data_IF_284185595285
#
_entry.id   IF_284185595285
#
_cell.length_a   1.000
_cell.length_b   1.000
_cell.length_c   1.000
_cell.angle_alpha   90.00
_cell.angle_beta   90.00
_cell.angle_gamma   90.00
#
_symmetry.space_group_name_H-M   'P 1'
#
loop_
_entity.id
_entity.type
_entity.pdbx_description
1 polymer ?
#
# COMPACT_ATOMS: atom_id res chain seq x y z
N UNK A 1 19.88 -16.35 8.07
CA UNK A 1 18.94 -14.44 8.06
C UNK A 1 17.26 -14.86 8.25
N UNK A 2 17.21 -13.48 8.91
CA UNK A 2 15.44 -13.60 8.66
C UNK A 2 15.05 -13.29 7.46
N UNK A 3 13.87 -14.15 6.63
CA UNK A 3 13.41 -13.03 5.52
C UNK A 3 12.47 -12.98 5.34
N UNK A 4 12.28 -11.56 4.58
CA UNK A 4 13.31 -10.93 3.65
C UNK A 4 14.49 -10.58 3.86
N UNK A 5 15.53 -10.46 3.12
CA UNK A 5 16.88 -9.61 3.52
C UNK A 5 17.08 -8.80 2.12
N UNK A 6 17.99 -7.74 2.17
CA UNK A 6 18.20 -7.10 0.57
C UNK A 6 19.77 -6.53 1.63
N UNK A 7 20.54 -6.97 0.28
CA UNK A 7 21.92 -6.84 -0.19
C UNK A 7 21.90 -5.38 -1.31
N UNK A 8 22.38 -4.30 -0.57
CA UNK A 8 23.50 -3.26 -1.65
C UNK A 8 24.54 -2.59 -1.27
N UNK A 9 25.40 -3.42 -2.28
CA UNK A 9 26.68 -2.99 -1.63
C UNK A 9 27.34 -3.34 0.11
N UNK A 10 27.39 -2.44 0.44
CA UNK A 10 28.33 -2.72 1.92
C UNK A 10 26.67 -2.91 3.07
N UNK A 11 26.13 -2.54 2.79
CA UNK A 11 24.66 -1.95 3.58
C UNK A 11 23.76 -3.63 3.30
N UNK A 12 22.91 -4.33 4.47
CA UNK A 12 22.45 -5.60 4.56
C UNK A 12 21.60 -5.30 5.18
N UNK A 13 20.29 -5.28 5.12
CA UNK A 13 18.99 -5.28 5.58
C UNK A 13 18.30 -6.63 5.53
N UNK A 14 17.95 -6.53 6.93
CA UNK A 14 16.65 -7.56 7.10
C UNK A 14 15.08 -6.96 7.50
N UNK A 15 14.35 -7.46 8.05
CA UNK A 15 12.69 -6.70 7.80
C UNK A 15 11.65 -5.82 6.57
N UNK A 16 10.68 -6.27 6.33
CA UNK A 16 10.17 -5.97 5.25
C UNK A 16 10.07 -4.62 4.94
N UNK A 17 9.77 -3.96 6.33
CA UNK A 17 9.42 -2.41 6.20
C UNK A 17 10.75 -1.13 6.62
N UNK A 18 12.01 -2.32 6.81
CA UNK A 18 13.09 -1.63 7.24
C UNK A 18 13.81 -1.75 5.54
N UNK A 19 13.76 -2.19 5.09
CA UNK A 19 13.75 -2.39 3.22
C UNK A 19 12.98 -1.16 2.46
N UNK A 20 11.65 -1.51 2.57
CA UNK A 20 11.12 -0.98 2.25
C UNK A 20 11.52 1.02 2.53
N UNK A 21 11.46 1.34 3.49
CA UNK A 21 11.64 2.23 4.16
C UNK A 21 13.19 3.19 3.55
N UNK A 22 14.22 2.03 3.57
CA UNK A 22 15.17 2.28 2.58
C UNK A 22 15.63 2.44 1.71
N UNK A 23 14.93 1.95 0.57
CA UNK A 23 14.45 1.83 -1.05
C UNK A 23 13.83 3.54 -0.77
N UNK A 24 12.85 3.74 -0.26
CA UNK A 24 11.93 4.77 -0.01
C UNK A 24 13.05 6.06 0.12
N UNK A 25 13.55 5.99 0.93
CA UNK A 25 14.63 7.49 1.01
C UNK A 25 15.33 7.29 0.27
N UNK A 26 15.87 6.53 -0.89
CA UNK A 26 16.63 6.71 -1.76
C UNK A 26 16.03 7.44 -3.22
N UNK A 27 14.53 7.24 -2.93
CA UNK A 27 14.03 7.95 -4.09
C UNK A 27 12.58 8.94 -3.89
N UNK A 28 12.52 9.45 -2.33
CA UNK A 28 11.81 10.91 -1.78
C UNK A 28 10.39 9.94 -2.02
N UNK A 29 10.50 8.46 -1.58
CA UNK A 29 9.48 8.31 -1.19
C UNK A 29 8.43 7.77 0.24
N UNK A 30 9.10 8.90 1.01
CA UNK A 30 8.67 8.80 2.65
C UNK A 30 7.87 10.03 3.19
N UNK A 31 7.35 10.59 2.03
CA UNK A 31 6.66 11.57 2.42
C UNK A 31 7.56 13.38 2.79
N UNK A 32 7.33 14.37 2.53
CA UNK A 32 7.68 15.42 2.36
C UNK A 32 7.34 16.18 3.61
N UNK A 33 6.38 16.49 3.79
CA UNK A 33 5.94 17.56 5.33
C UNK A 33 5.99 16.13 6.27
N UNK A 34 5.83 17.15 7.18
CA UNK A 34 5.55 16.86 8.73
C UNK A 34 4.23 15.72 9.51
N UNK A 35 3.34 16.71 8.38
CA UNK A 35 1.50 15.59 8.16
C UNK A 35 1.56 14.44 7.36
N UNK A 36 2.45 14.43 6.31
CA UNK A 36 2.59 13.52 5.09
C UNK A 36 3.63 12.51 5.99
N UNK A 37 4.80 12.69 6.48
CA UNK A 37 5.18 11.77 7.41
C UNK A 37 3.95 10.95 8.61
N UNK A 38 3.40 12.01 9.43
CA UNK A 38 2.48 11.12 10.38
C UNK A 38 1.40 9.94 9.70
N UNK A 39 1.02 10.61 8.28
CA UNK A 39 0.35 9.58 7.37
C UNK A 39 1.38 8.80 6.96
N UNK A 40 2.31 9.04 6.67
CA UNK A 40 3.09 7.17 6.33
C UNK A 40 3.43 6.56 7.70
N UNK A 41 3.50 6.74 9.11
CA UNK A 41 3.65 6.22 10.15
C UNK A 41 2.84 5.68 10.55
N UNK A 42 1.27 6.19 10.35
CA UNK A 42 0.15 5.39 10.86
C UNK A 42 -0.60 4.66 10.12
N UNK A 43 -0.20 4.94 8.55
CA UNK A 43 -0.77 4.15 7.43
C UNK A 43 0.12 3.07 7.79
N UNK A 44 1.07 2.51 7.39
CA UNK A 44 2.32 1.70 7.75
C UNK A 44 1.79 0.63 8.90
N UNK A 45 1.77 1.10 10.11
CA UNK A 45 1.79 0.58 11.36
C UNK A 45 0.17 0.21 11.69
N UNK A 46 -1.13 0.81 10.56
CA UNK A 46 -2.52 -0.14 10.32
C UNK A 46 -2.43 -0.92 9.52
N UNK A 47 -1.90 -1.13 7.94
CA UNK A 47 -1.53 -1.79 7.61
C UNK A 47 -1.11 -3.43 8.05
N UNK A 48 -0.03 -2.86 8.59
CA UNK A 48 0.47 -4.58 9.30
C UNK A 48 -0.24 -4.81 10.48
N UNK A 49 -1.03 -4.03 10.87
CA UNK A 49 -1.80 -4.69 12.12
C UNK A 49 -2.97 -5.95 11.36
N UNK A 50 -3.30 -4.89 10.20
CA UNK A 50 -4.36 -5.24 9.79
C UNK A 50 -4.06 -7.18 8.64
N UNK A 51 -2.94 -6.76 8.09
CA UNK A 51 -2.19 -8.10 7.70
C UNK A 51 -1.63 -9.21 8.81
N UNK A 52 -1.32 -8.66 9.91
CA UNK A 52 -0.66 -9.47 10.80
C UNK A 52 -2.31 -10.31 11.13
N UNK A 53 -3.43 -9.43 11.02
CA UNK A 53 -4.46 -10.25 11.60
C UNK A 53 -4.67 -11.18 10.65
N UNK A 54 -4.93 -10.75 9.59
CA UNK A 54 -5.47 -11.80 8.32
C UNK A 54 -4.16 -12.90 7.90
N UNK A 55 -3.17 -12.80 8.45
CA UNK A 55 -1.74 -13.85 8.77
C UNK A 55 -2.56 -14.84 9.80
N UNK A 56 -2.78 -14.26 10.82
CA UNK A 56 -3.33 -15.19 11.67
C UNK A 56 -4.49 -16.16 11.38
N UNK A 57 -5.35 -15.43 10.75
CA UNK A 57 -6.68 -16.20 10.49
C UNK A 57 -6.17 -17.52 9.72
N UNK A 58 -5.22 -17.11 8.00
CA UNK A 58 -5.20 -18.49 7.59
C UNK A 58 -3.90 -19.33 7.82
N UNK A 59 -3.61 -19.05 8.82
CA UNK A 59 -2.96 -20.36 9.23
C UNK A 59 -3.13 -20.35 10.34
N UNK A 60 -4.35 -20.34 11.16
CA UNK A 60 -4.70 -21.12 12.26
C UNK A 60 -5.11 -22.11 11.50
N UNK A 61 -5.58 -23.14 12.73
CA UNK A 61 -6.00 -24.62 12.19
C UNK A 61 -7.40 -24.34 12.43
N UNK A 62 -8.01 -23.32 13.00
CA UNK A 62 -9.63 -23.25 13.03
C UNK A 62 -9.99 -22.51 11.64
N UNK A 63 -9.34 -21.97 11.28
CA UNK A 63 -9.25 -21.15 9.77
C UNK A 63 -11.02 -20.97 9.67
N UNK A 64 -11.96 -21.72 9.32
CA UNK A 64 -13.18 -22.30 8.85
C UNK A 64 -13.87 -21.93 10.09
N UNK A 65 -13.74 -21.93 11.13
CA UNK A 65 -14.14 -21.32 12.36
C UNK A 65 -14.42 -19.86 12.91
N UNK A 66 -13.29 -19.27 12.40
CA UNK A 66 -13.08 -18.04 12.31
C UNK A 66 -12.85 -17.14 11.36
N UNK A 67 -12.73 -17.95 10.30
CA UNK A 67 -13.72 -16.83 9.27
C UNK A 67 -14.79 -16.03 8.78
N UNK A 68 -15.84 -16.79 9.77
CA UNK A 68 -17.03 -15.77 9.64
C UNK A 68 -17.23 -14.23 10.16
N UNK A 69 -16.07 -14.74 11.50
CA UNK A 69 -16.27 -13.30 12.60
C UNK A 69 -15.28 -12.32 12.12
N UNK A 70 -14.23 -12.75 10.85
CA UNK A 70 -13.29 -11.95 10.61
C UNK A 70 -14.15 -11.05 9.09
N UNK A 71 -15.02 -11.93 8.51
CA UNK A 71 -15.61 -11.15 7.51
C UNK A 71 -16.63 -10.92 8.14
N UNK A 72 -17.12 -10.70 9.00
CA UNK A 72 -18.29 -9.38 9.85
C UNK A 72 -17.77 -8.58 10.08
N UNK A 73 -16.25 -8.21 10.65
CA UNK A 73 -15.21 -7.29 11.23
C UNK A 73 -14.29 -6.36 9.67
N UNK A 74 -14.34 -7.06 8.74
CA UNK A 74 -13.49 -6.53 7.34
C UNK A 74 -14.81 -5.27 6.44
N UNK A 75 -15.55 -5.50 6.46
CA UNK A 75 -16.22 -4.03 5.78
C UNK A 75 -15.93 -2.58 6.27
N UNK A 76 -15.83 -3.04 8.17
CA UNK A 76 -15.43 -1.53 8.71
C UNK A 76 -14.37 -1.43 8.68
N UNK A 77 -13.30 -2.23 8.47
CA UNK A 77 -11.73 -1.73 8.45
C UNK A 77 -11.51 -1.69 6.93
N UNK A 78 -12.17 -1.81 5.94
CA UNK A 78 -12.13 -1.06 4.90
C UNK A 78 -12.98 -0.32 4.86
N UNK A 79 -13.64 0.61 4.89
CA UNK A 79 -14.36 1.32 5.23
C UNK A 79 -13.61 2.57 5.83
N UNK A 80 -12.52 2.16 6.76
CA UNK A 80 -11.85 3.48 7.80
C UNK A 80 -10.96 3.37 6.62
N UNK A 81 -10.02 2.96 5.64
CA UNK A 81 -9.13 2.76 4.73
C UNK A 81 -9.74 3.27 3.67
N UNK A 82 -10.82 3.54 2.88
CA UNK A 82 -11.86 4.30 2.27
C UNK A 82 -11.82 5.68 2.42
N UNK A 83 -12.12 5.88 4.05
CA UNK A 83 -12.84 7.34 4.37
C UNK A 83 -11.12 7.72 4.50
N UNK A 84 -9.97 6.97 5.09
CA UNK A 84 -8.49 8.07 5.10
C UNK A 84 -8.47 8.14 3.49
N UNK A 85 -8.61 7.37 2.79
CA UNK A 85 -7.61 7.86 1.37
C UNK A 85 -8.88 8.84 0.98
N UNK A 86 -10.01 8.91 0.97
CA UNK A 86 -11.05 9.94 0.80
C UNK A 86 -11.00 10.27 -0.70
N UNK A 87 -10.71 11.73 -1.28
CA UNK A 87 -10.65 12.02 -2.79
C UNK A 87 -9.49 12.05 -3.31
N UNK A 88 -8.04 11.31 -2.57
CA UNK A 88 -6.80 11.75 -3.07
C UNK A 88 -6.48 10.22 -4.05
N UNK A 89 -5.74 10.60 -4.60
CA UNK A 89 -4.81 9.42 -5.37
C UNK A 89 -4.16 8.64 -4.80
N UNK A 90 -3.70 8.85 -4.21
CA UNK A 90 -3.09 8.10 -2.84
C UNK A 90 -3.01 8.09 -1.42
N UNK A 91 -2.73 7.38 -0.83
CA UNK A 91 -3.12 7.36 0.44
C UNK A 91 -2.42 8.72 1.03
N UNK A 92 -0.66 9.26 0.86
CA UNK A 92 -0.12 10.15 1.53
C UNK A 92 0.13 11.25 0.63
N UNK A 93 0.49 10.65 -0.84
CA UNK A 93 0.88 11.62 -1.90
C UNK A 93 0.21 12.70 -2.28
N UNK A 94 0.24 13.46 -1.90
CA UNK A 94 -0.51 14.70 -2.17
C UNK A 94 0.85 15.85 -2.75
N UNK A 95 1.02 15.93 -3.90
CA UNK A 95 2.06 17.63 -4.70
C UNK A 95 1.08 18.44 -5.43
N UNK A 96 0.46 18.90 -4.28
CA UNK A 96 -0.50 20.36 -4.54
C UNK A 96 0.77 21.18 -4.89
N UNK A 97 1.08 21.09 -6.13
CA UNK A 97 2.08 22.38 -6.46
C UNK A 97 1.40 24.15 -6.15
N UNK A 98 1.26 24.64 -5.46
CA UNK A 98 0.54 26.16 -4.80
C UNK A 98 0.78 26.36 -3.45
N UNK A 99 1.63 26.58 -3.01
CA UNK A 99 1.41 27.35 -1.65
C UNK A 99 0.12 27.96 -1.45
N UNK A 100 -0.20 28.17 -0.33
CA UNK A 100 -1.12 29.87 0.29
C UNK A 100 -0.76 30.38 -1.03
N UNK A 101 -2.26 30.99 -1.63
CA UNK A 101 -2.20 32.15 -2.35
C UNK A 101 -2.47 33.11 -1.17
N UNK A 102 -1.16 33.41 -0.86
CA UNK A 102 -0.71 35.00 -0.25
C UNK A 102 -0.45 36.20 -1.58
N UNK A 103 -1.65 36.77 -1.57
CA UNK A 103 -1.32 37.84 -2.03
C UNK A 103 -0.24 38.49 -2.12
N UNK A 104 0.22 38.40 -3.85
CA UNK A 104 2.13 39.12 -3.60
C UNK A 104 2.45 38.89 -4.87
N UNK A 105 2.24 39.66 -6.01
CA UNK A 105 3.34 40.00 -7.23
C UNK A 105 3.90 39.09 -8.03
N UNK A 106 3.10 39.28 -9.16
CA UNK A 106 3.59 38.90 -10.46
C UNK A 106 5.27 39.13 -10.49
N UNK A 107 5.85 37.81 -10.56
CA UNK A 107 7.19 37.95 -11.04
C UNK A 107 7.26 36.41 -11.88
N UNK A 108 6.45 36.83 -13.30
CA UNK A 108 6.81 35.61 -14.67
C UNK A 108 8.17 34.74 -14.08
N UNK A 109 7.68 33.11 -14.40
CA UNK A 109 9.48 32.15 -14.29
C UNK A 109 9.54 31.22 -13.57
N UNK A 110 8.67 31.44 -12.36
CA UNK A 110 9.10 29.97 -11.50
C UNK A 110 7.81 29.12 -11.50
N UNK A 111 6.84 28.89 -12.38
CA UNK A 111 6.49 27.48 -12.59
C UNK A 111 7.50 26.14 -12.41
N UNK A 112 7.76 25.82 -11.38
CA UNK A 112 7.69 24.38 -10.98
C UNK A 112 6.90 23.45 -11.61
N UNK A 113 6.84 22.62 -12.73
CA UNK A 113 5.72 21.50 -13.40
C UNK A 113 5.16 21.21 -12.02
N UNK A 114 3.77 21.59 -12.08
CA UNK A 114 2.86 20.56 -11.47
C UNK A 114 3.18 19.07 -11.48
N UNK A 115 4.03 18.80 -10.24
CA UNK A 115 4.79 17.06 -9.96
C UNK A 115 3.19 17.00 -9.75
N UNK A 116 3.17 15.87 -11.02
CA UNK A 116 1.85 14.75 -10.48
C UNK A 116 1.92 13.69 -9.14
N UNK A 117 0.86 13.89 -8.35
CA UNK A 117 0.94 13.54 -7.18
C UNK A 117 1.47 12.09 -7.19
N UNK A 118 2.01 11.65 -6.75
CA UNK A 118 3.17 10.38 -7.25
C UNK A 118 3.08 9.66 -5.48
N UNK A 119 2.55 7.94 -5.56
CA UNK A 119 2.81 7.33 -4.53
C UNK A 119 3.72 7.73 -3.73
N UNK A 120 3.89 7.14 -2.45
CA UNK A 120 4.57 6.91 -1.12
C UNK A 120 5.22 5.15 -0.89
N UNK A 121 6.19 4.81 -0.06
CA UNK A 121 6.03 3.48 -0.27
C UNK A 121 4.96 2.41 0.50
N UNK A 122 3.90 3.43 1.82
CA UNK A 122 3.25 3.21 1.81
C UNK A 122 1.74 2.71 1.63
N UNK A 123 1.71 2.94 0.28
CA UNK A 123 1.12 2.86 -1.36
C UNK A 123 0.92 1.53 -1.84
N UNK A 124 2.48 1.38 -1.75
CA UNK A 124 2.74 -0.46 -1.92
C UNK A 124 2.36 -1.11 -1.07
N UNK A 125 2.48 -1.09 0.28
CA UNK A 125 1.65 -1.74 1.35
C UNK A 125 0.26 -2.00 1.28
N UNK A 126 -0.81 -1.36 1.42
CA UNK A 126 -1.79 -0.79 1.10
C UNK A 126 -2.34 -1.60 -0.12
N UNK A 127 -1.64 -1.33 -1.61
CA UNK A 127 -2.03 -2.14 -2.62
C UNK A 127 -1.96 -3.52 -2.38
N UNK A 128 -0.86 -4.44 -1.86
CA UNK A 128 -0.72 -5.60 -1.33
C UNK A 128 -1.33 -5.98 -0.38
N UNK A 129 -1.70 -5.17 0.58
CA UNK A 129 -2.83 -6.12 1.55
C UNK A 129 -4.34 -6.00 1.22
N UNK A 130 -4.74 -4.95 -0.04
CA UNK A 130 -5.86 -4.73 -0.32
C UNK A 130 -6.31 -5.71 -1.73
N UNK A 131 -5.10 -6.08 -2.48
CA UNK A 131 -5.18 -7.22 -3.11
C UNK A 131 -5.47 -8.25 -2.48
N UNK A 132 -4.75 -8.75 -1.29
CA UNK A 132 -5.04 -9.81 -0.85
C UNK A 132 -6.30 -9.85 -0.75
N UNK A 133 -6.77 -8.84 -0.39
CA UNK A 133 -8.17 -8.79 0.55
C UNK A 133 -9.40 -9.00 -0.97
N UNK A 134 -9.00 -8.65 -1.86
CA UNK A 134 -9.99 -8.55 -3.16
C UNK A 134 -9.40 -9.87 -3.68
N UNK A 135 -8.72 -10.98 -3.77
CA UNK A 135 -8.76 -12.41 -3.79
C UNK A 135 -9.47 -13.16 -2.63
N UNK A 136 -9.14 -12.74 -1.72
CA UNK A 136 -9.87 -13.61 -0.34
C UNK A 136 -11.61 -13.20 -0.67
N UNK A 137 -12.00 -11.91 -0.71
CA UNK A 137 -13.46 -11.81 -0.41
C UNK A 137 -13.80 -10.99 -1.80
N UNK A 138 -13.72 -11.33 -3.23
CA UNK A 138 -14.17 -10.46 -4.60
C UNK A 138 -15.40 -9.88 -4.46
N UNK A 139 -16.37 -10.27 -3.74
CA UNK A 139 -17.90 -10.07 -3.50
C UNK A 139 -17.86 -8.77 -2.56
N UNK A 140 -17.17 -8.42 -1.78
CA UNK A 140 -17.06 -7.38 -0.76
C UNK A 140 -17.35 -5.89 -1.40
N UNK A 141 -18.37 -5.43 -1.15
CA UNK A 141 -19.15 -3.86 -1.85
C UNK A 141 -18.15 -2.82 -1.56
N UNK A 142 -17.10 -3.04 0.22
CA UNK A 142 -15.98 -2.07 0.23
C UNK A 142 -14.65 -2.04 -0.70
N UNK A 143 -14.53 -2.62 -1.14
CA UNK A 143 -13.96 -2.93 -2.56
C UNK A 143 -14.43 -2.57 -3.97
N UNK A 144 -15.48 -2.23 -4.18
CA UNK A 144 -16.41 -1.62 -5.07
C UNK A 144 -16.14 0.10 -5.59
N UNK A 145 -15.79 0.62 -4.63
CA UNK A 145 -15.49 2.32 -4.97
C UNK A 145 -13.90 2.57 -4.71
N UNK A 146 -13.86 3.66 -3.91
CA UNK A 146 -12.14 4.76 -4.48
C UNK A 146 -11.17 3.44 -4.12
N UNK A 147 -11.53 2.34 -2.74
CA UNK A 147 -10.70 1.20 -2.86
C UNK A 147 -10.01 0.50 -4.80
N UNK A 148 -11.03 0.45 -5.05
CA UNK A 148 -11.16 0.15 -6.41
C UNK A 148 -10.56 0.76 -7.41
N UNK A 149 -10.29 1.99 -7.27
CA UNK A 149 -9.80 2.76 -8.24
C UNK A 149 -8.49 3.00 -8.17
N UNK A 150 -8.11 3.38 -6.24
CA UNK A 150 -6.90 2.85 -5.99
C UNK A 150 -6.08 1.72 -6.63
N UNK A 151 -6.72 0.79 -6.46
CA UNK A 151 -5.79 -0.34 -7.31
C UNK A 151 -5.87 -0.70 -8.80
N UNK A 152 -6.87 -0.23 -9.29
CA UNK A 152 -6.52 0.43 -10.52
C UNK A 152 -5.86 1.37 -10.79
N UNK A 153 -5.48 2.27 -10.46
CA UNK A 153 -4.46 3.61 -10.69
C UNK A 153 -3.06 3.15 -10.49
N UNK A 154 -2.77 1.92 -9.15
CA UNK A 154 -1.45 1.55 -8.99
C UNK A 154 -1.44 0.15 -10.09
N UNK A 155 -2.00 -0.36 -11.07
CA UNK A 155 -1.69 -1.27 -11.71
C UNK A 155 -1.66 -0.56 -12.64
N UNK A 156 -1.90 0.41 -13.14
CA UNK A 156 -2.18 1.32 -14.41
C UNK A 156 -0.42 2.09 -14.07
N UNK A 157 0.28 2.51 -13.28
CA UNK A 157 1.91 3.19 -13.40
C UNK A 157 2.57 2.00 -14.49
N UNK A 158 3.25 2.82 -15.28
CA UNK A 158 3.94 1.82 -16.23
C UNK A 158 4.54 1.20 -16.01
N UNK A 159 5.72 1.65 -14.42
CA UNK A 159 6.35 0.33 -14.64
C UNK A 159 5.95 -0.82 -13.68
N UNK A 160 5.05 -0.10 -12.77
CA UNK A 160 4.04 -1.51 -12.35
C UNK A 160 3.34 -2.73 -13.22
N UNK A 161 2.75 -1.54 -14.56
CA UNK A 161 1.98 -2.35 -15.61
C UNK A 161 2.96 -3.57 -16.33
N UNK A 162 3.81 -2.44 -16.54
CA UNK A 162 4.91 -3.82 -17.35
C UNK A 162 5.69 -4.53 -16.27
N UNK A 163 6.06 -4.50 -15.00
CA UNK A 163 6.16 -5.52 -14.60
C UNK A 163 5.33 -6.79 -14.64
N UNK A 164 4.09 -6.31 -14.02
CA UNK A 164 2.53 -7.08 -13.99
C UNK A 164 2.92 -8.24 -15.00
N UNK A 165 2.78 -7.69 -16.62
CA UNK A 165 2.99 -7.77 -17.73
C UNK A 165 4.18 -9.34 -17.65
N UNK A 166 5.14 -9.02 -16.74
CA UNK A 166 6.82 -9.82 -17.54
C UNK A 166 6.38 -11.00 -16.49
N UNK A 167 7.29 -12.21 -16.78
CA UNK A 167 7.29 -13.28 -16.62
C UNK A 167 8.19 -13.27 -15.17
N UNK A 168 8.79 -12.05 -14.36
CA UNK A 168 9.00 -11.99 -12.92
C UNK A 168 7.77 -12.01 -11.65
N UNK A 169 6.80 -11.46 -12.92
CA UNK A 169 5.82 -11.10 -11.59
C UNK A 169 5.26 -12.42 -11.13
N UNK A 170 4.95 -12.06 -9.94
CA UNK A 170 4.50 -13.43 -8.70
C UNK A 170 2.89 -12.71 -7.96
N UNK A 171 2.02 -13.47 -8.57
CA UNK A 171 0.72 -13.51 -7.94
C UNK A 171 0.38 -14.43 -6.87
N UNK A 172 1.20 -15.57 -7.46
CA UNK A 172 0.69 -16.88 -6.53
C UNK A 172 1.84 -17.64 -6.20
N UNK A 173 1.90 -18.34 -5.53
CA UNK A 173 0.90 -18.31 -3.82
C UNK A 173 1.34 -17.15 -3.06
N UNK A 174 0.41 -16.58 -2.71
CA UNK A 174 1.09 -16.05 -1.29
C UNK A 174 1.54 -16.05 0.04
N UNK A 175 1.24 -17.09 0.44
CA UNK A 175 1.35 -17.88 1.56
C UNK A 175 1.94 -19.22 1.57
N UNK A 176 2.63 -19.65 2.82
CA UNK A 176 3.67 -21.06 2.32
C UNK A 176 2.77 -22.08 2.41
N UNK A 177 2.40 -23.18 1.77
CA UNK A 177 1.67 -24.30 1.75
C UNK A 177 1.04 -24.78 2.58
N UNK A 178 1.09 -24.64 4.24
CA UNK A 178 1.00 -25.00 5.46
C UNK A 178 -0.43 -23.90 5.68
N UNK A 179 -0.47 -22.87 5.21
CA UNK A 179 -1.31 -21.91 5.16
C UNK A 179 -3.31 -22.78 4.63
N UNK A 180 -3.78 -22.25 5.03
CA UNK A 180 -5.33 -22.65 4.90
C UNK A 180 -6.12 -22.09 3.56
N UNK A 181 -5.29 -20.92 3.04
CA UNK A 181 -5.34 -20.27 2.60
C UNK A 181 -4.51 -19.45 1.21
N UNK A 182 -4.54 -19.28 -0.15
CA UNK A 182 -3.57 -18.58 -0.68
C UNK A 182 -2.53 -19.38 -0.76
N UNK A 183 -1.89 -20.55 -1.21
CA UNK A 183 -0.73 -21.18 -0.59
C UNK A 183 -0.52 -22.39 -1.79
N UNK A 184 -1.53 -21.77 -3.18
CA UNK A 184 -1.38 -22.63 -4.44
C UNK A 184 -0.92 -21.29 -5.45
N UNK A 185 -0.37 -21.88 -6.25
CA UNK A 185 -0.12 -21.35 -7.84
C UNK A 185 -1.06 -21.12 -8.86
#
# INVERSE_FOLDING_TARGET
PQLPYLIDGPTKLTQSNAILRYIARKHNLCGETEEEKQHVDLLENQIIDMRMNFIRLVYSPDFEKLKPAYLEQLPKKLQELSRFLGSRPWFVGQKVGGGCWGEFGESLWGLTPLSLPQPTFVDFLAYDYLDQQRMFVPECPELKGNLAQFLQRFEALDKISAYMRSGRFIKTPVYWPTANWGNTK
#
